data_IF_042582235623
#
_entry.id   IF_042582235623
#
_cell.length_a   1.000
_cell.length_b   1.000
_cell.length_c   1.000
_cell.angle_alpha   90.00
_cell.angle_beta   90.00
_cell.angle_gamma   90.00
#
_symmetry.space_group_name_H-M   'P 1'
#
loop_
_entity.id
_entity.type
_entity.pdbx_description
1 polymer ?
#
# COMPACT_ATOMS: atom_id res chain seq x y z
N UNK A 1 -13.31 -30.59 6.50
CA UNK A 1 -12.63 -29.57 6.43
C UNK A 1 -12.91 -29.17 8.02
N UNK A 2 -11.88 -28.40 8.59
CA UNK A 2 -11.77 -27.73 9.92
C UNK A 2 -11.36 -26.59 9.95
N UNK A 3 -12.86 -26.09 10.40
CA UNK A 3 -12.56 -24.37 10.83
C UNK A 3 -11.70 -24.29 11.92
N UNK A 4 -11.08 -23.23 12.09
CA UNK A 4 -10.01 -22.95 13.16
C UNK A 4 -9.34 -21.28 12.91
N UNK A 5 -9.24 -20.50 13.79
CA UNK A 5 -8.70 -18.90 13.64
C UNK A 5 -7.44 -19.08 14.32
N UNK A 6 -6.30 -18.62 13.08
CA UNK A 6 -4.98 -17.72 13.34
C UNK A 6 -4.50 -16.70 13.46
N UNK A 7 -4.56 -16.57 14.70
CA UNK A 7 -4.22 -14.94 15.03
C UNK A 7 -5.16 -14.17 14.83
N UNK A 8 -5.83 -13.50 15.75
CA UNK A 8 -7.13 -12.91 15.89
C UNK A 8 -7.45 -11.62 15.55
N UNK A 9 -6.17 -10.68 15.59
CA UNK A 9 -6.05 -9.22 15.09
C UNK A 9 -5.41 -9.27 13.22
N UNK A 10 -6.08 -8.86 12.63
CA UNK A 10 -5.49 -8.10 11.30
C UNK A 10 -5.03 -6.62 11.21
N UNK A 11 -3.67 -6.30 12.09
CA UNK A 11 -3.18 -5.36 11.84
C UNK A 11 -3.25 -5.04 10.43
N UNK A 12 -3.47 -3.34 10.16
CA UNK A 12 -2.73 -2.82 8.72
C UNK A 12 -2.41 -1.47 9.17
N UNK A 13 -1.23 -1.86 8.28
CA UNK A 13 -0.06 -0.61 7.91
C UNK A 13 -1.17 0.49 6.73
N UNK A 14 -1.18 1.50 6.96
CA UNK A 14 -2.04 2.56 6.52
C UNK A 14 -0.84 3.50 6.14
N UNK A 15 -0.52 4.42 4.49
CA UNK A 15 -0.12 5.57 4.70
C UNK A 15 -0.80 6.20 3.60
N UNK A 16 -1.11 7.99 4.03
CA UNK A 16 -1.42 8.35 2.95
C UNK A 16 -0.17 9.27 2.48
N UNK A 17 -0.21 9.79 1.27
CA UNK A 17 0.08 10.64 0.66
C UNK A 17 -0.67 11.27 -0.32
N UNK A 18 -0.38 12.31 0.64
CA UNK A 18 -1.19 13.67 -0.63
C UNK A 18 -0.31 14.38 -1.84
N UNK A 19 -1.19 14.27 -3.03
CA UNK A 19 -0.42 14.16 -4.38
C UNK A 19 -0.06 15.57 -4.04
N UNK A 20 0.82 16.47 -3.48
CA UNK A 20 1.98 17.22 -3.52
C UNK A 20 3.06 16.54 -3.09
N UNK A 21 2.95 15.62 -2.14
CA UNK A 21 3.85 14.71 -1.30
C UNK A 21 4.86 14.21 -2.46
N UNK A 22 3.90 13.84 -3.78
CA UNK A 22 4.86 13.04 -4.74
C UNK A 22 4.38 13.44 -5.47
N UNK A 23 5.34 12.89 -6.85
CA UNK A 23 5.57 13.47 -8.36
C UNK A 23 4.24 12.54 -9.10
N UNK A 24 3.98 11.00 -8.24
CA UNK A 24 3.16 10.15 -8.84
C UNK A 24 1.51 10.68 -9.22
N UNK A 25 1.14 10.29 -10.10
CA UNK A 25 -0.34 10.93 -10.43
C UNK A 25 -1.13 10.19 -11.03
N UNK A 26 -0.88 8.64 -10.26
CA UNK A 26 -1.76 7.50 -10.36
C UNK A 26 -1.64 6.54 -9.97
N UNK A 27 -2.53 5.88 -9.49
CA UNK A 27 -2.58 4.39 -8.90
C UNK A 27 -1.33 3.70 -9.84
N UNK A 28 -1.57 3.63 -11.27
CA UNK A 28 -0.77 2.99 -12.03
C UNK A 28 0.63 3.35 -11.88
N UNK A 29 0.67 4.32 -12.13
CA UNK A 29 2.07 4.87 -11.38
C UNK A 29 3.09 4.32 -10.24
N UNK A 30 2.26 3.87 -9.39
CA UNK A 30 2.49 3.93 -7.62
C UNK A 30 2.39 2.39 -8.32
N UNK A 31 1.75 1.28 -8.96
CA UNK A 31 1.90 0.00 -8.83
C UNK A 31 3.02 0.02 -9.83
N UNK A 32 3.62 0.62 -10.77
CA UNK A 32 4.77 0.48 -11.28
C UNK A 32 5.86 0.49 -10.61
N UNK A 33 5.87 1.48 -9.93
CA UNK A 33 6.96 1.94 -9.09
C UNK A 33 6.95 0.41 -8.05
N UNK A 34 6.15 0.50 -7.26
CA UNK A 34 6.19 -0.81 -6.30
C UNK A 34 6.69 -2.29 -6.92
N UNK A 35 6.08 -2.51 -8.25
CA UNK A 35 6.53 -3.79 -9.08
C UNK A 35 7.90 -3.66 -9.29
N UNK A 36 8.61 -2.69 -9.63
CA UNK A 36 10.21 -2.49 -9.79
C UNK A 36 10.79 -2.89 -8.19
N UNK A 37 10.15 -2.16 -6.76
CA UNK A 37 10.38 -2.35 -5.46
C UNK A 37 10.53 -3.71 -5.29
N UNK A 38 9.54 -4.43 -5.83
CA UNK A 38 9.81 -6.11 -5.80
C UNK A 38 10.64 -6.88 -6.53
N UNK A 39 10.86 -6.56 -7.55
CA UNK A 39 11.47 -6.88 -8.94
C UNK A 39 13.01 -6.76 -7.72
N UNK A 40 13.07 -5.49 -7.52
CA UNK A 40 15.14 -5.25 -6.94
C UNK A 40 15.41 -6.13 -5.54
N UNK A 41 14.05 -6.64 -4.90
CA UNK A 41 14.00 -7.27 -3.85
C UNK A 41 14.55 -8.77 -4.35
N UNK A 42 15.90 -9.13 -3.61
CA UNK A 42 16.12 -10.97 -3.54
C UNK A 42 14.95 -11.57 -3.01
N UNK A 43 14.50 -11.50 -2.28
CA UNK A 43 13.75 -12.60 -1.25
C UNK A 43 12.07 -12.29 -1.73
N UNK A 44 11.59 -10.90 -2.39
CA UNK A 44 10.38 -10.94 -2.87
C UNK A 44 10.56 -11.52 -4.70
N UNK A 45 8.86 -12.18 -4.56
CA UNK A 45 8.76 -12.28 -5.97
C UNK A 45 7.21 -11.65 -6.71
N UNK A 46 7.23 -10.70 -7.49
CA UNK A 46 6.06 -10.76 -8.23
C UNK A 46 5.14 -11.98 -8.72
N UNK A 47 3.82 -11.42 -8.27
CA UNK A 47 2.62 -12.37 -9.01
C UNK A 47 1.71 -12.00 -10.01
N UNK A 48 0.85 -11.21 -9.22
CA UNK A 48 0.38 -10.23 -10.63
C UNK A 48 -0.29 -8.59 -9.76
N UNK A 49 -0.77 -8.06 -10.83
CA UNK A 49 -1.63 -6.73 -10.23
C UNK A 49 -3.06 -6.98 -10.68
N UNK A 50 -4.34 -6.51 -9.39
CA UNK A 50 -5.70 -6.73 -9.29
C UNK A 50 -6.13 -5.84 -9.34
N UNK A 51 -6.96 -5.43 -10.85
CA UNK A 51 -7.96 -4.15 -11.22
C UNK A 51 -8.79 -4.18 -10.15
N UNK A 52 -9.15 -3.87 -8.73
CA UNK A 52 -9.97 -3.94 -7.69
C UNK A 52 -11.47 -3.06 -8.28
N UNK A 53 -11.02 -1.32 -8.81
CA UNK A 53 -12.15 -1.11 -9.01
C UNK A 53 -12.87 -1.33 -10.42
N UNK A 54 -11.96 -1.30 -11.36
CA UNK A 54 -12.65 -2.11 -12.21
C UNK A 54 -13.05 -3.34 -12.60
N UNK A 55 -12.90 -4.54 -11.71
CA UNK A 55 -13.50 -5.56 -11.05
C UNK A 55 -14.97 -5.51 -10.50
N UNK A 56 -14.76 -4.33 -9.84
CA UNK A 56 -16.20 -4.01 -8.96
C UNK A 56 -16.91 -3.37 -9.77
N UNK A 57 -16.95 -2.02 -10.33
CA UNK A 57 -17.49 -1.41 -11.29
C UNK A 57 -17.99 -2.41 -12.07
N UNK A 58 -17.24 -3.34 -12.68
CA UNK A 58 -18.09 -3.91 -13.54
C UNK A 58 -19.15 -4.78 -12.93
N UNK A 59 -19.45 -5.36 -11.90
CA UNK A 59 -20.51 -6.27 -11.17
C UNK A 59 -21.88 -5.42 -11.22
N UNK A 60 -22.92 -5.99 -11.61
CA UNK A 60 -24.40 -5.37 -11.54
C UNK A 60 -24.79 -4.74 -10.10
N UNK A 61 -24.05 -5.45 -9.31
CA UNK A 61 -24.44 -5.15 -7.76
C UNK A 61 -23.22 -4.79 -7.24
N UNK A 62 -22.38 -4.21 -7.90
CA UNK A 62 -21.20 -3.49 -7.37
C UNK A 62 -21.19 -2.17 -6.84
N UNK A 63 -20.16 -2.08 -5.88
CA UNK A 63 -20.48 -0.73 -4.71
C UNK A 63 -19.26 -0.28 -4.71
N UNK A 64 -19.18 1.37 -5.25
CA UNK A 64 -17.70 1.53 -4.68
C UNK A 64 -17.81 3.09 -4.23
N UNK A 65 -17.36 2.78 -2.86
CA UNK A 65 -17.32 4.50 -2.57
C UNK A 65 -17.10 5.55 -3.36
N UNK A 66 -17.84 6.61 -3.28
CA UNK A 66 -17.74 7.76 -4.00
C UNK A 66 -16.72 8.37 -4.49
N UNK A 67 -15.64 8.75 -3.02
CA UNK A 67 -14.66 9.57 -2.94
C UNK A 67 -13.14 8.06 -3.48
N UNK A 68 -13.69 7.02 -3.98
CA UNK A 68 -12.54 6.49 -4.48
C UNK A 68 -12.72 6.40 -6.00
N UNK A 69 -12.03 6.82 -6.14
CA UNK A 69 -11.52 7.25 -8.07
C UNK A 69 -10.97 5.86 -9.09
N UNK A 70 -9.62 5.27 -8.19
CA UNK A 70 -9.31 3.87 -8.66
C UNK A 70 -8.70 3.17 -7.43
N UNK A 71 -8.51 2.15 -7.69
CA UNK A 71 -8.44 1.07 -6.47
C UNK A 71 -7.78 -0.30 -7.31
N UNK A 72 -6.27 -0.44 -7.15
CA UNK A 72 -5.15 -1.97 -7.09
C UNK A 72 -4.96 -2.29 -6.26
N UNK A 73 -4.67 -3.70 -6.43
CA UNK A 73 -3.77 -4.41 -5.30
C UNK A 73 -2.49 -4.36 -6.74
N UNK A 74 -1.43 -4.85 -5.99
CA UNK A 74 -0.37 -5.56 -6.45
C UNK A 74 0.22 -6.88 -5.09
N UNK A 75 -0.12 -7.73 -6.24
CA UNK A 75 0.42 -9.11 -5.56
C UNK A 75 1.41 -9.81 -5.20
N UNK A 76 1.93 -10.07 -4.30
CA UNK A 76 3.69 -10.85 -4.33
C UNK A 76 3.56 -11.79 -2.94
N UNK A 77 5.30 -12.16 -3.11
CA UNK A 77 5.40 -12.69 -1.80
C UNK A 77 6.78 -13.18 -1.42
N UNK A 78 7.21 -12.83 -0.43
CA UNK A 78 8.70 -12.62 0.30
C UNK A 78 8.84 -14.57 0.35
N UNK A 79 9.42 -15.26 -0.33
CA UNK A 79 10.04 -16.67 -0.38
C UNK A 79 11.34 -16.82 0.61
N UNK A 80 11.36 -16.16 1.86
CA UNK A 80 12.55 -16.69 3.22
C UNK A 80 12.21 -17.98 3.68
N UNK A 81 10.93 -18.31 4.05
CA UNK A 81 10.95 -19.77 4.98
C UNK A 81 9.25 -19.84 4.27
N UNK A 82 9.17 -20.95 4.67
CA UNK A 82 8.03 -22.01 4.74
C UNK A 82 7.69 -22.86 5.76
N UNK A 83 7.45 -22.62 6.87
CA UNK A 83 7.50 -23.12 8.46
C UNK A 83 6.22 -24.32 8.65
N UNK A 84 5.31 -24.11 7.86
CA UNK A 84 4.41 -25.39 8.21
C UNK A 84 3.05 -24.69 6.60
N UNK A 85 2.39 -26.11 6.45
CA UNK A 85 1.24 -25.66 5.20
C UNK A 85 0.60 -24.82 5.53
N UNK A 86 -0.05 -24.46 6.65
CA UNK A 86 -1.07 -23.54 7.14
C UNK A 86 -0.57 -22.30 6.81
N UNK A 87 0.93 -21.76 7.05
CA UNK A 87 1.54 -20.88 6.16
C UNK A 87 0.79 -20.33 4.53
N UNK A 88 0.60 -21.08 3.79
CA UNK A 88 -0.26 -20.91 2.66
C UNK A 88 -1.58 -20.52 2.54
N UNK A 89 -2.14 -20.54 3.99
CA UNK A 89 -3.44 -20.00 4.33
C UNK A 89 -3.62 -18.43 4.39
N UNK A 90 -2.64 -17.91 4.37
CA UNK A 90 -2.46 -16.73 4.73
C UNK A 90 -1.43 -15.53 3.70
N UNK A 91 -1.16 -16.61 2.51
CA UNK A 91 -0.26 -15.94 1.34
C UNK A 91 -1.06 -16.19 0.39
N UNK A 92 -0.42 -15.30 -0.61
CA UNK A 92 0.58 -14.22 -0.61
C UNK A 92 0.17 -13.17 0.29
N UNK A 93 1.30 -12.07 -0.19
CA UNK A 93 0.99 -10.71 0.41
C UNK A 93 0.29 -9.72 -0.50
N UNK A 94 -0.42 -8.38 -0.22
CA UNK A 94 -0.83 -7.68 -0.96
C UNK A 94 -0.58 -5.91 -0.23
N UNK A 95 -0.55 -5.44 -1.42
CA UNK A 95 -0.13 -3.68 -1.14
C UNK A 95 -1.41 -3.51 -2.22
N UNK A 96 -2.55 -2.35 -1.36
CA UNK A 96 -3.75 -1.60 -1.86
C UNK A 96 -3.43 -0.54 -2.62
N UNK A 97 -3.35 0.07 -3.47
CA UNK A 97 -3.34 1.49 -3.72
C UNK A 97 -4.11 2.01 -4.06
N UNK A 98 -5.31 3.16 -3.60
CA UNK A 98 -6.46 3.55 -3.61
C UNK A 98 -6.03 4.52 -4.11
N UNK A 99 -6.69 5.46 -5.09
CA UNK A 99 -6.60 6.90 -5.49
C UNK A 99 -7.82 7.53 -4.91
N UNK A 100 -8.14 9.01 -3.78
CA UNK A 100 -8.66 9.70 -3.51
C UNK A 100 -8.89 11.12 -4.11
N UNK A 101 -9.68 12.01 -4.27
CA UNK A 101 -9.76 13.24 -5.14
C UNK A 101 -7.79 14.03 -5.14
N UNK A 102 -7.32 14.26 -3.59
CA UNK A 102 -5.90 15.12 -3.01
C UNK A 102 -5.14 13.97 -2.67
N UNK A 103 -5.17 12.70 -2.11
CA UNK A 103 -4.54 11.80 -1.43
C UNK A 103 -4.77 10.31 -2.37
N UNK A 104 -3.35 9.80 -2.25
CA UNK A 104 -3.08 8.52 -2.15
C UNK A 104 -3.33 7.53 -0.92
N UNK A 105 -4.17 6.42 -0.87
CA UNK A 105 -3.51 5.61 -0.30
C UNK A 105 -2.86 4.40 -0.25
N UNK A 106 -1.83 4.23 0.87
CA UNK A 106 -1.39 2.79 0.24
C UNK A 106 -1.37 1.77 1.57
N UNK A 107 -1.63 0.67 1.71
CA UNK A 107 -2.77 -0.18 2.61
C UNK A 107 -2.18 -1.50 2.62
N UNK A 108 -1.61 -1.83 3.50
CA UNK A 108 -1.29 -3.32 3.50
C UNK A 108 -1.66 -4.00 4.90
N UNK A 109 -1.66 -5.46 4.95
CA UNK A 109 -1.61 -6.06 6.24
C UNK A 109 -0.27 -6.52 6.60
N UNK A 110 -0.06 -6.21 7.96
CA UNK A 110 1.30 -6.71 8.98
C UNK A 110 1.13 -8.17 8.28
N UNK A 111 2.53 -8.58 8.09
CA UNK A 111 3.32 -10.33 7.93
C UNK A 111 3.66 -10.29 9.51
N UNK A 112 3.51 -12.02 9.39
CA UNK A 112 4.15 -12.84 10.68
C UNK A 112 5.75 -12.22 10.56
N UNK A 113 6.05 -11.80 9.92
CA UNK A 113 7.44 -12.09 9.45
C UNK A 113 8.21 -10.31 9.60
N UNK A 114 8.51 -10.01 10.63
CA UNK A 114 9.37 -8.37 10.61
C UNK A 114 9.96 -7.84 9.38
N UNK A 115 10.44 -9.00 8.63
CA UNK A 115 11.67 -8.78 7.36
C UNK A 115 10.70 -7.98 6.32
N UNK A 116 9.52 -8.72 6.41
CA UNK A 116 8.32 -8.29 5.70
C UNK A 116 7.98 -6.95 5.11
N UNK A 117 7.95 -6.56 6.82
CA UNK A 117 6.86 -5.53 7.07
C UNK A 117 7.94 -3.97 6.98
N UNK A 118 8.59 -4.89 7.15
CA UNK A 118 10.11 -3.54 7.49
C UNK A 118 10.44 -3.11 5.54
N UNK A 119 10.61 -4.29 4.56
CA UNK A 119 10.81 -3.86 3.25
C UNK A 119 9.36 -2.85 2.74
N UNK A 120 8.05 -3.52 3.07
CA UNK A 120 6.54 -2.92 2.45
C UNK A 120 6.75 -1.60 2.90
N UNK A 121 6.67 -1.08 4.06
CA UNK A 121 6.63 0.58 4.84
C UNK A 121 7.76 0.61 3.78
N UNK A 122 9.02 0.43 4.25
CA UNK A 122 9.76 0.99 3.25
C UNK A 122 9.59 1.83 1.79
N UNK A 123 8.89 0.61 0.72
CA UNK A 123 8.58 0.58 -0.39
C UNK A 123 7.71 1.98 -0.16
N UNK A 124 6.51 1.98 0.68
CA UNK A 124 5.51 2.93 1.22
C UNK A 124 5.89 4.17 0.86
N UNK A 125 6.55 4.46 1.82
CA UNK A 125 7.32 5.62 2.63
C UNK A 125 8.20 6.46 0.99
N UNK A 126 8.81 5.20 0.66
CA UNK A 126 9.41 5.69 -0.69
C UNK A 126 8.45 6.33 -1.88
N UNK A 127 7.44 5.96 -1.41
CA UNK A 127 6.04 6.82 -2.62
C UNK A 127 6.28 8.81 -2.40
N UNK A 128 6.23 8.78 -0.96
CA UNK A 128 6.29 10.26 -1.12
C UNK A 128 8.09 10.77 -1.60
N UNK A 129 8.19 11.25 -2.59
CA UNK A 129 9.07 11.80 -2.46
C UNK A 129 9.64 13.45 -3.36
N UNK A 130 8.59 14.02 -3.19
CA UNK A 130 8.94 15.57 -2.85
C UNK A 130 8.87 15.62 -1.61
N UNK A 131 10.04 16.73 -1.30
CA UNK A 131 10.09 17.40 -0.15
C UNK A 131 9.03 18.69 0.00
N UNK A 132 7.58 17.94 1.12
CA UNK A 132 6.80 19.10 1.29
C UNK A 132 7.60 20.37 1.51
N UNK A 133 6.59 21.52 0.40
CA UNK A 133 7.08 22.62 1.20
C UNK A 133 7.09 23.37 2.74
N UNK A 134 8.15 23.15 3.01
CA UNK A 134 8.19 23.88 4.63
C UNK A 134 7.51 25.36 4.30
N UNK A 135 6.36 25.35 4.43
CA UNK A 135 5.70 26.51 4.80
C UNK A 135 4.89 26.70 5.78
N UNK A 136 5.70 27.05 7.39
CA UNK A 136 5.28 26.87 8.62
C UNK A 136 6.50 27.57 9.50
N UNK A 137 7.58 28.13 9.40
CA UNK A 137 8.71 28.87 10.24
C UNK A 137 8.47 30.01 9.25
N UNK A 138 8.18 30.94 9.37
CA UNK A 138 8.75 32.41 9.56
C UNK A 138 7.67 33.10 9.42
N UNK A 139 6.53 32.66 10.42
CA UNK A 139 5.87 33.74 11.14
C UNK A 139 6.47 34.57 12.16
N UNK A 140 7.29 35.87 11.58
CA UNK A 140 7.69 36.41 12.91
C UNK A 140 6.76 36.99 13.47
N UNK A 141 6.76 37.12 14.85
CA UNK A 141 5.98 37.80 15.63
C UNK A 141 6.87 39.20 15.61
N UNK A 142 5.66 39.79 14.50
CA UNK A 142 5.76 41.22 14.68
C UNK A 142 4.78 41.28 15.99
N UNK A 143 5.92 41.93 17.08
CA UNK A 143 4.97 43.05 18.17
C UNK A 143 6.65 43.03 18.83
N UNK A 144 6.98 44.30 18.34
CA UNK A 144 7.95 45.44 19.33
C UNK A 144 7.34 46.90 19.29
N UNK A 145 6.71 46.40 20.74
CA UNK A 145 6.57 48.45 21.35
C UNK A 145 6.82 47.82 22.87
#
# INVERSE_FOLDING_TARGET
MKQFLLQEKYPLFTLEVEKRETSFTSVDQIIAFLKNRIDENKVASFIAVFDHYRHTKSLECGQIDEAILDAKNIVFCFGITLPNPQAMAVRPRSIGVVELKNTFVVTFMEAPMPLANVAMEAWAQSIKNQESLKESKDAEPCYLA
#
